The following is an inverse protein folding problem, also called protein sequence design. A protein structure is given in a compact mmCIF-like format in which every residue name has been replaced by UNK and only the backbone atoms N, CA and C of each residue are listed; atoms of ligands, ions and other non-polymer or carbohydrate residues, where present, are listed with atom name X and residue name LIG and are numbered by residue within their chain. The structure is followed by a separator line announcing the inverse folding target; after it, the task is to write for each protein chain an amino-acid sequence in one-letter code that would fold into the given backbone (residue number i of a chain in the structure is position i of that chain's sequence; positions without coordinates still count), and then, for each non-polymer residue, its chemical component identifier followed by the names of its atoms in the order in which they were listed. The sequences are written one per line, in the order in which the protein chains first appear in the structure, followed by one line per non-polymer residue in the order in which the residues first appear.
data_IF_436842830458
#
_entry.id   IF_436842830458
#
_cell.length_a   1.000
_cell.length_b   1.000
_cell.length_c   1.000
_cell.angle_alpha   90.00
_cell.angle_beta   90.00
_cell.angle_gamma   90.00
#
_symmetry.space_group_name_H-M   'P 1'
#
loop_
_entity.id
_entity.type
_entity.pdbx_description
1 polymer ?
#
# COMPACT_ATOMS: atom_id res chain seq x y z
N UNK A 1 32.39 -17.96 -6.32
CA UNK A 1 32.57 -17.69 -5.22
C UNK A 1 31.30 -19.10 -4.44
N UNK A 2 32.02 -19.93 -3.65
CA UNK A 2 31.30 -21.10 -2.87
C UNK A 2 30.22 -20.27 -2.35
N UNK A 3 28.75 -20.98 -2.06
CA UNK A 3 27.38 -20.74 -1.08
C UNK A 3 27.51 -21.76 -0.48
N UNK A 4 26.89 -21.18 1.24
CA UNK A 4 26.46 -22.21 1.89
C UNK A 4 25.29 -23.04 1.66
N UNK A 5 24.10 -22.46 0.35
CA UNK A 5 23.66 -23.07 -0.15
C UNK A 5 23.22 -23.94 -0.83
N UNK A 6 24.38 -24.18 -1.52
CA UNK A 6 24.91 -25.01 -2.34
C UNK A 6 26.15 -26.42 -1.69
N UNK A 7 25.88 -26.59 -0.05
CA UNK A 7 26.88 -27.22 0.89
C UNK A 7 28.25 -26.98 0.40
N UNK A 8 28.85 -25.29 0.41
CA UNK A 8 30.13 -24.70 0.16
C UNK A 8 30.56 -25.09 -1.57
N UNK A 9 29.70 -25.30 -2.28
CA UNK A 9 30.18 -26.09 -3.87
C UNK A 9 29.80 -24.22 -4.45
N UNK A 10 30.59 -24.17 -5.90
CA UNK A 10 30.11 -22.66 -6.20
C UNK A 10 28.98 -22.79 -7.56
N UNK A 11 27.94 -22.06 -7.81
CA UNK A 11 27.33 -21.84 -8.56
C UNK A 11 27.35 -22.74 -10.09
N UNK A 12 28.80 -22.07 -10.60
CA UNK A 12 30.01 -23.03 -11.56
C UNK A 12 29.90 -24.58 -11.88
N UNK A 13 30.31 -24.81 -10.51
CA UNK A 13 30.73 -26.26 -10.10
C UNK A 13 29.66 -27.28 -10.52
N UNK A 14 28.39 -26.47 -9.66
CA UNK A 14 26.91 -27.06 -9.38
C UNK A 14 26.12 -27.16 -10.89
N UNK A 15 26.55 -26.07 -11.34
CA UNK A 15 25.49 -26.45 -12.76
C UNK A 15 26.83 -27.04 -13.94
N UNK A 16 28.25 -26.91 -14.05
CA UNK A 16 28.76 -27.62 -15.05
C UNK A 16 29.49 -28.96 -14.48
N UNK A 17 29.63 -29.60 -13.35
CA UNK A 17 31.09 -30.24 -12.83
C UNK A 17 31.79 -29.49 -13.01
N UNK A 18 32.22 -28.71 -13.44
CA UNK A 18 33.50 -27.81 -13.56
C UNK A 18 34.37 -27.10 -12.25
N UNK A 19 34.97 -27.65 -12.12
CA UNK A 19 35.97 -26.53 -10.34
C UNK A 19 36.01 -25.33 -11.09
N UNK A 20 35.41 -24.74 -10.01
CA UNK A 20 35.85 -23.10 -9.72
C UNK A 20 36.66 -22.79 -10.32
N UNK A 21 37.15 -22.22 -11.50
CA UNK A 21 38.32 -21.89 -12.04
C UNK A 21 38.73 -20.44 -13.05
N UNK A 22 39.61 -19.77 -13.22
CA UNK A 22 39.69 -18.74 -13.88
C UNK A 22 38.97 -18.83 -15.17
N UNK A 23 38.87 -17.97 -15.78
CA UNK A 23 38.47 -17.60 -17.10
C UNK A 23 39.59 -18.25 -18.18
N UNK A 24 40.72 -18.19 -17.87
CA UNK A 24 42.00 -18.13 -18.60
C UNK A 24 42.49 -19.68 -19.09
N UNK A 25 41.99 -20.38 -18.32
CA UNK A 25 42.11 -21.62 -18.12
C UNK A 25 41.84 -22.20 -20.14
N UNK A 26 41.22 -21.77 -20.73
CA UNK A 26 40.57 -21.95 -21.84
C UNK A 26 41.71 -22.35 -22.60
N UNK A 27 42.20 -21.24 -22.48
CA UNK A 27 43.59 -20.22 -23.53
C UNK A 27 44.49 -21.22 -23.28
N UNK A 28 44.88 -21.58 -21.87
CA UNK A 28 46.36 -22.80 -21.91
C UNK A 28 46.03 -24.05 -22.01
N UNK A 29 45.12 -24.74 -22.79
CA UNK A 29 44.83 -26.13 -23.59
C UNK A 29 46.33 -26.24 -24.07
N UNK A 30 46.90 -27.85 -23.70
CA UNK A 30 47.96 -28.26 -24.69
C UNK A 30 47.76 -28.48 -25.73
N UNK A 31 48.44 -28.51 -26.50
CA UNK A 31 47.62 -28.60 -28.22
C UNK A 31 48.66 -29.72 -29.01
N UNK A 32 48.98 -30.75 -28.23
CA UNK A 32 49.96 -31.45 -28.58
C UNK A 32 48.34 -32.69 -28.89
N UNK A 33 49.13 -33.17 -30.03
CA UNK A 33 48.30 -33.50 -30.80
C UNK A 33 48.64 -35.28 -30.91
N UNK A 34 47.56 -35.98 -29.71
CA UNK A 34 47.89 -37.41 -29.73
C UNK A 34 46.68 -37.98 -30.89
N UNK A 35 47.88 -38.77 -31.54
CA UNK A 35 47.00 -39.85 -32.57
C UNK A 35 46.19 -40.52 -32.19
N UNK A 36 44.79 -40.67 -32.32
CA UNK A 36 43.69 -41.66 -31.59
C UNK A 36 42.30 -41.92 -32.80
N UNK A 37 42.34 -43.49 -32.49
CA UNK A 37 41.29 -43.76 -33.33
C UNK A 37 39.76 -43.51 -33.67
N UNK A 38 39.17 -43.16 -34.34
CA UNK A 38 37.95 -42.53 -33.98
C UNK A 38 36.99 -43.27 -32.98
N UNK A 39 36.85 -44.94 -33.46
CA UNK A 39 36.29 -45.40 -32.58
C UNK A 39 36.56 -45.25 -30.57
N UNK A 40 38.01 -45.20 -30.99
CA UNK A 40 38.10 -45.47 -29.52
C UNK A 40 38.19 -44.24 -28.84
N UNK A 41 37.95 -42.77 -29.51
CA UNK A 41 37.54 -41.39 -28.90
C UNK A 41 36.26 -41.47 -28.70
N UNK A 42 35.41 -42.29 -29.32
CA UNK A 42 34.00 -42.38 -29.34
C UNK A 42 33.60 -43.15 -27.52
N UNK A 43 34.52 -44.43 -27.61
CA UNK A 43 34.12 -45.13 -26.53
C UNK A 43 34.77 -44.33 -25.24
N UNK A 44 35.84 -43.97 -25.52
CA UNK A 44 35.70 -42.70 -24.55
C UNK A 44 35.44 -41.71 -23.97
N UNK A 45 34.89 -40.91 -24.99
CA UNK A 45 33.88 -39.95 -25.00
C UNK A 45 32.53 -40.45 -23.98
N UNK A 46 32.32 -41.41 -24.73
CA UNK A 46 31.15 -42.16 -23.76
C UNK A 46 30.93 -42.89 -22.74
N UNK A 47 32.01 -43.16 -22.23
CA UNK A 47 32.27 -43.82 -20.39
C UNK A 47 32.64 -42.15 -19.79
N UNK A 48 33.27 -41.06 -20.01
CA UNK A 48 33.46 -40.23 -19.58
C UNK A 48 32.19 -38.97 -19.50
N UNK A 49 31.71 -39.07 -20.35
CA UNK A 49 30.23 -38.94 -20.06
C UNK A 49 29.55 -39.36 -19.12
N UNK A 50 29.33 -40.83 -19.26
CA UNK A 50 28.55 -41.56 -18.06
C UNK A 50 29.15 -41.88 -16.89
N UNK A 51 30.64 -41.37 -16.49
CA UNK A 51 31.18 -41.11 -14.76
C UNK A 51 30.99 -39.55 -14.82
N UNK A 52 30.45 -38.64 -15.89
CA UNK A 52 30.52 -37.04 -15.31
C UNK A 52 28.86 -36.73 -14.98
N UNK A 53 27.93 -37.47 -15.31
CA UNK A 53 26.81 -38.28 -15.32
C UNK A 53 26.61 -38.34 -13.85
N UNK A 54 26.69 -39.48 -13.37
CA UNK A 54 27.14 -40.21 -11.97
C UNK A 54 27.46 -39.50 -11.03
N UNK A 55 28.66 -39.01 -11.42
CA UNK A 55 29.20 -37.96 -10.17
C UNK A 55 28.58 -36.58 -10.08
N UNK A 56 27.84 -35.89 -10.92
CA UNK A 56 26.67 -35.13 -11.17
C UNK A 56 25.44 -35.22 -10.09
N UNK A 57 24.94 -36.65 -10.43
CA UNK A 57 23.97 -36.79 -9.95
C UNK A 57 24.00 -37.27 -8.48
N UNK A 58 25.26 -38.04 -8.18
CA UNK A 58 25.70 -38.20 -6.81
C UNK A 58 25.79 -36.32 -6.06
N UNK A 59 26.18 -35.63 -6.52
CA UNK A 59 26.44 -33.88 -5.84
C UNK A 59 25.04 -33.66 -5.90
N UNK A 60 23.84 -33.70 -6.79
CA UNK A 60 22.99 -33.13 -6.56
C UNK A 60 22.09 -33.53 -5.43
N UNK A 61 22.42 -35.49 -5.76
CA UNK A 61 21.49 -35.62 -4.35
C UNK A 61 22.17 -35.60 -2.98
N UNK A 62 23.02 -35.21 -2.85
CA UNK A 62 23.96 -34.60 -1.36
C UNK A 62 23.99 -33.28 -1.25
N UNK A 63 23.63 -32.61 -2.34
CA UNK A 63 23.15 -31.00 -2.35
C UNK A 63 21.85 -30.88 -1.89
N UNK A 64 20.52 -31.37 -2.26
CA UNK A 64 19.70 -31.74 -2.23
C UNK A 64 19.53 -31.81 -0.34
N UNK A 65 20.18 -32.46 -0.17
CA UNK A 65 19.62 -33.54 1.14
C UNK A 65 20.58 -32.40 1.96
N UNK A 66 21.30 -31.58 1.95
CA UNK A 66 21.92 -30.73 3.01
C UNK A 66 21.33 -29.61 2.92
N UNK A 67 20.80 -29.14 2.15
CA UNK A 67 19.80 -28.23 1.46
C UNK A 67 18.33 -28.37 2.29
N UNK A 68 17.77 -29.46 2.14
CA UNK A 68 16.51 -29.81 2.91
C UNK A 68 16.92 -30.25 4.25
N UNK A 69 17.52 -30.63 4.68
CA UNK A 69 18.68 -30.39 6.33
C UNK A 69 18.64 -29.43 6.95
N UNK A 70 19.49 -28.54 6.03
CA UNK A 70 19.12 -26.62 6.72
C UNK A 70 17.89 -26.20 6.70
N UNK A 71 17.03 -26.08 5.55
CA UNK A 71 15.52 -25.87 5.56
C UNK A 71 14.65 -26.28 6.72
N UNK A 72 14.57 -28.16 7.09
CA UNK A 72 13.86 -28.73 8.41
C UNK A 72 14.61 -27.46 9.90
N UNK A 73 16.10 -27.86 9.67
CA UNK A 73 16.51 -26.88 11.07
C UNK A 73 16.30 -25.53 10.83
N UNK A 74 16.04 -24.71 10.28
CA UNK A 74 15.37 -23.13 9.90
C UNK A 74 14.03 -23.18 10.05
N UNK A 75 13.01 -23.96 9.69
CA UNK A 75 11.51 -24.02 10.12
C UNK A 75 11.40 -24.56 11.81
N UNK A 76 12.70 -25.65 11.94
CA UNK A 76 12.32 -26.28 13.61
C UNK A 76 13.10 -24.74 14.71
N UNK A 77 13.86 -23.96 14.51
CA UNK A 77 14.38 -22.67 15.31
C UNK A 77 13.47 -21.50 14.78
N UNK A 78 12.57 -21.78 13.86
CA UNK A 78 11.68 -20.58 13.48
C UNK A 78 10.07 -20.91 14.74
N UNK A 79 10.05 -22.17 14.29
CA UNK A 79 8.87 -22.95 15.15
C UNK A 79 9.05 -22.58 17.00
N UNK A 80 10.49 -22.69 17.46
CA UNK A 80 10.82 -22.83 18.68
C UNK A 80 10.83 -21.35 18.80
N UNK A 81 11.38 -19.84 18.30
CA UNK A 81 10.71 -18.90 18.43
C UNK A 81 9.48 -18.72 18.64
N UNK A 82 9.03 -18.37 20.02
CA UNK A 82 8.02 -17.44 20.29
C UNK A 82 7.50 -16.93 18.86
N UNK A 83 6.43 -17.15 17.82
CA UNK A 83 6.64 -16.15 16.53
C UNK A 83 6.24 -15.05 17.51
N UNK A 84 6.14 -14.00 16.86
CA UNK A 84 5.20 -12.65 17.13
C UNK A 84 3.71 -12.79 17.14
N UNK A 85 3.72 -13.24 18.48
CA UNK A 85 1.75 -12.69 19.00
C UNK A 85 1.54 -11.77 17.95
N UNK A 86 0.91 -11.97 16.83
CA UNK A 86 -0.21 -11.44 16.41
C UNK A 86 -1.10 -11.42 17.24
N UNK A 87 -1.44 -9.84 17.39
CA UNK A 87 -2.76 -9.91 18.05
C UNK A 87 -3.89 -10.07 17.46
N UNK A 88 -4.98 -11.02 17.81
CA UNK A 88 -5.81 -12.08 17.49
C UNK A 88 -6.89 -10.66 16.92
N UNK A 89 -7.10 -10.56 16.47
CA UNK A 89 -8.09 -9.49 15.78
C UNK A 89 -9.39 -10.80 15.34
N UNK A 90 -10.71 -10.36 16.85
CA UNK A 90 -11.59 -11.09 16.29
C UNK A 90 -12.77 -10.25 15.45
N UNK A 91 -13.81 -11.35 14.79
CA UNK A 91 -14.73 -10.76 14.08
C UNK A 91 -15.56 -9.76 15.02
N UNK A 92 -15.98 -8.29 15.17
CA UNK A 92 -16.53 -7.34 15.59
C UNK A 92 -15.64 -6.82 16.29
N UNK A 93 -14.53 -6.75 16.17
CA UNK A 93 -13.49 -6.21 16.92
C UNK A 93 -13.23 -4.10 16.08
N UNK A 94 -13.17 -3.22 16.91
CA UNK A 94 -12.79 -2.24 16.01
C UNK A 94 -11.61 -1.80 16.25
N UNK A 95 -11.00 -1.57 15.03
CA UNK A 95 -9.38 -0.93 14.16
C UNK A 95 -9.22 -0.18 13.50
N UNK A 96 -8.16 0.63 13.90
CA UNK A 96 -7.51 1.74 13.00
C UNK A 96 -7.53 0.92 11.88
N UNK A 97 -7.25 1.60 10.70
CA UNK A 97 -6.82 1.04 9.42
C UNK A 97 -5.62 2.04 9.01
N UNK A 98 -4.48 1.36 8.53
CA UNK A 98 -3.73 2.29 7.61
C UNK A 98 -3.56 2.63 5.87
N UNK A 99 -3.45 3.84 6.03
CA UNK A 99 -3.91 3.86 4.18
C UNK A 99 -2.49 4.87 3.81
N UNK A 100 -1.87 4.02 2.47
CA UNK A 100 -0.62 4.82 2.49
C UNK A 100 -1.18 5.88 1.50
N UNK A 101 -0.79 7.35 1.80
CA UNK A 101 -0.85 8.46 1.31
C UNK A 101 0.15 8.32 0.37
N UNK A 102 -0.18 9.24 -0.71
CA UNK A 102 1.01 9.64 -1.63
C UNK A 102 1.23 11.46 -1.25
N UNK A 103 0.53 12.04 -0.56
CA UNK A 103 0.57 13.52 -0.14
C UNK A 103 2.02 13.79 0.96
N UNK A 104 2.37 12.51 1.93
CA UNK A 104 3.88 12.84 2.21
C UNK A 104 4.97 12.81 1.12
N UNK A 105 5.95 13.84 1.31
CA UNK A 105 7.31 13.65 0.71
C UNK A 105 7.85 12.55 1.36
N UNK A 106 7.89 11.91 2.49
CA UNK A 106 8.07 10.75 2.65
C UNK A 106 7.36 9.14 1.84
N UNK A 107 8.44 8.65 0.79
CA UNK A 107 8.04 7.37 0.54
C UNK A 107 7.69 6.73 1.60
N UNK A 108 6.19 5.84 1.74
CA UNK A 108 6.13 4.92 2.61
C UNK A 108 5.26 5.84 4.26
N UNK A 109 4.76 6.89 4.27
CA UNK A 109 4.32 7.31 5.32
C UNK A 109 2.52 6.84 5.71
N UNK A 110 2.71 5.96 6.56
CA UNK A 110 1.18 5.67 6.82
C UNK A 110 0.05 6.43 7.61
N UNK A 111 -0.89 7.23 7.21
CA UNK A 111 -1.78 7.35 7.87
C UNK A 111 -2.80 6.50 8.28
N UNK A 112 -3.19 6.77 9.57
CA UNK A 112 -4.15 5.44 9.88
C UNK A 112 -5.50 6.47 10.32
N UNK A 113 -6.51 5.42 9.71
CA UNK A 113 -7.82 5.98 9.25
C UNK A 113 -8.95 5.25 10.05
N UNK A 114 -9.84 5.82 11.07
CA UNK A 114 -11.00 5.48 11.49
C UNK A 114 -11.24 4.50 12.56
N UNK A 115 -11.90 4.94 13.47
CA UNK A 115 -12.26 3.11 13.78
C UNK A 115 -12.97 2.89 12.69
N UNK A 116 -12.64 1.90 12.11
CA UNK A 116 -13.44 0.82 11.34
C UNK A 116 -13.77 -0.60 12.12
N UNK A 117 -14.75 -1.65 11.60
CA UNK A 117 -15.12 -2.90 11.98
C UNK A 117 -14.55 -4.08 11.31
N UNK A 118 -13.98 -5.07 12.22
CA UNK A 118 -13.32 -6.31 11.59
C UNK A 118 -14.92 -7.34 11.37
N UNK A 119 -15.13 -7.73 10.03
CA UNK A 119 -16.30 -8.21 9.52
C UNK A 119 -16.04 -9.49 9.71
N UNK A 120 -15.09 -9.93 8.85
CA UNK A 120 -13.88 -11.39 8.68
C UNK A 120 -12.75 -11.59 8.77
N UNK A 121 -12.30 -12.72 9.21
CA UNK A 121 -10.72 -13.08 8.80
C UNK A 121 -10.94 -14.19 7.84
N UNK A 122 -10.19 -13.56 6.64
CA UNK A 122 -9.82 -14.07 5.58
C UNK A 122 -8.88 -15.29 5.26
N UNK A 123 -8.05 -14.64 6.27
CA UNK A 123 -6.30 -15.90 6.73
C UNK A 123 -5.85 -15.21 7.95
N UNK A 124 -4.84 -16.10 8.13
CA UNK A 124 -4.65 -15.60 10.03
C UNK A 124 -3.69 -14.13 9.51
N UNK A 125 -3.74 -13.70 8.76
CA UNK A 125 -3.40 -12.40 8.44
C UNK A 125 -3.70 -10.99 7.77
N UNK A 126 -4.95 -11.23 6.97
CA UNK A 126 -6.27 -11.07 6.10
C UNK A 126 -7.65 -10.59 6.74
N UNK A 127 -8.07 -9.61 7.02
CA UNK A 127 -9.15 -9.51 7.10
C UNK A 127 -9.88 -8.01 6.27
N UNK A 128 -11.34 -8.92 6.21
CA UNK A 128 -12.36 -7.78 6.29
C UNK A 128 -12.80 -7.12 6.96
N UNK A 129 -12.59 -5.32 6.73
CA UNK A 129 -12.76 -4.32 7.52
C UNK A 129 -13.69 -3.10 6.79
N UNK A 130 -14.95 -2.73 7.60
CA UNK A 130 -15.59 -2.10 7.22
C UNK A 130 -15.86 -0.88 7.71
N UNK A 131 -16.24 -0.01 7.24
CA UNK A 131 -16.62 1.21 7.64
C UNK A 131 -17.97 1.27 7.89
N UNK A 132 -17.70 1.97 9.46
CA UNK A 132 -18.90 2.25 10.73
C UNK A 132 -20.22 3.05 10.27
N UNK A 133 -19.16 4.16 8.70
CA UNK A 133 -20.37 5.30 8.43
C UNK A 133 -21.25 4.77 6.88
N UNK A 134 -21.70 5.24 6.26
CA UNK A 134 -22.43 4.76 5.40
C UNK A 134 -21.13 5.29 4.16
N UNK A 135 -21.56 4.64 3.33
CA UNK A 135 -21.51 3.27 2.73
C UNK A 135 -21.42 2.09 3.40
N UNK A 136 -20.75 2.51 4.44
CA UNK A 136 -20.38 0.68 5.11
C UNK A 136 -19.14 -0.16 4.17
N UNK A 137 -17.83 0.56 3.58
CA UNK A 137 -17.45 0.15 2.38
C UNK A 137 -16.28 -0.33 3.23
N UNK A 138 -16.13 -2.16 2.28
CA UNK A 138 -15.25 -3.19 2.98
C UNK A 138 -14.81 -3.20 2.19
N UNK A 139 -13.40 -3.33 3.03
CA UNK A 139 -11.80 -3.02 2.39
C UNK A 139 -11.33 -4.42 3.02
N UNK A 140 -10.43 -4.83 2.01
CA UNK A 140 -9.24 -5.98 2.46
C UNK A 140 -7.84 -5.46 2.69
N UNK A 141 -7.91 -5.34 4.29
CA UNK A 141 -6.62 -5.59 4.87
C UNK A 141 -5.30 -6.28 6.08
N UNK A 142 -4.02 -5.71 5.28
CA UNK A 142 -3.14 -6.98 6.21
C UNK A 142 -3.27 -6.69 7.56
N UNK A 143 -2.95 -6.84 8.56
CA UNK A 143 -2.77 -7.38 9.72
C UNK A 143 -1.65 -6.06 10.03
N UNK A 144 -0.40 -6.01 9.74
CA UNK A 144 0.44 -5.03 9.79
C UNK A 144 -0.39 -3.49 9.47
N UNK A 145 -0.94 -3.64 8.62
CA UNK A 145 -2.40 -2.05 8.55
C UNK A 145 -3.44 -2.12 9.32
N UNK A 146 -3.24 -3.03 10.46
CA UNK A 146 -4.47 -2.68 11.55
C UNK A 146 -3.88 -2.56 12.81
N UNK A 147 -4.78 -1.65 13.93
CA UNK A 147 -4.33 -1.65 15.48
C UNK A 147 -5.88 -1.42 15.66
N UNK A 148 -5.75 -2.39 16.77
CA UNK A 148 -6.90 -2.77 17.70
C UNK A 148 -7.24 -0.53 18.61
N UNK A 149 -8.66 -0.96 18.27
CA UNK A 149 -8.98 0.67 18.53
C UNK A 149 -9.43 0.05 20.25
N UNK A 150 -8.49 0.92 21.16
CA UNK A 150 -9.11 0.53 22.56
C UNK A 150 -10.33 1.57 23.28
N UNK A 151 -10.40 2.41 22.55
CA UNK A 151 -11.92 3.07 23.25
C UNK A 151 -13.33 2.75 22.53
N UNK A 152 -12.92 1.83 21.66
CA UNK A 152 -14.53 1.20 21.14
C UNK A 152 -15.74 0.61 22.50
N UNK A 153 -14.79 0.33 23.78
CA UNK A 153 -15.40 -0.29 24.39
C UNK A 153 -16.00 0.99 25.61
N UNK A 154 -15.72 2.03 25.61
CA UNK A 154 -15.86 3.17 26.09
C UNK A 154 -16.96 4.18 25.80
N UNK A 155 -16.66 4.24 24.15
CA UNK A 155 -17.74 5.15 23.84
C UNK A 155 -19.35 4.61 22.98
N UNK A 156 -20.22 5.49 22.86
CA UNK A 156 -21.23 5.38 22.48
C UNK A 156 -21.30 5.18 20.71
N UNK A 157 -21.87 4.62 20.44
CA UNK A 157 -22.01 4.02 18.98
C UNK A 157 -21.88 5.88 18.06
N UNK A 158 -22.80 6.73 18.48
CA UNK A 158 -22.67 8.09 17.96
C UNK A 158 -20.94 8.71 18.01
N UNK A 159 -20.43 8.19 18.99
CA UNK A 159 -19.27 8.95 19.47
C UNK A 159 -18.27 8.25 18.65
N UNK A 160 -18.30 6.86 18.06
CA UNK A 160 -17.53 6.16 17.41
C UNK A 160 -17.30 6.60 15.71
N UNK A 161 -18.55 7.11 15.31
CA UNK A 161 -19.02 7.81 14.18
C UNK A 161 -18.25 8.87 14.09
N UNK A 162 -18.33 9.90 14.74
CA UNK A 162 -17.97 11.06 14.98
C UNK A 162 -16.68 10.65 14.70
N UNK A 163 -15.73 10.08 15.70
CA UNK A 163 -14.38 9.76 15.11
C UNK A 163 -14.12 9.21 14.16
N UNK A 164 -14.57 8.34 13.68
CA UNK A 164 -14.69 7.48 12.21
C UNK A 164 -14.39 9.24 11.08
N UNK A 165 -15.90 9.77 11.52
CA UNK A 165 -15.42 11.30 10.13
C UNK A 165 -14.01 12.20 10.44
N UNK A 166 -13.74 12.38 11.47
CA UNK A 166 -12.95 13.01 11.86
C UNK A 166 -11.68 12.34 11.73
N UNK A 167 -11.58 11.26 11.38
CA UNK A 167 -10.33 10.37 11.47
C UNK A 167 -10.06 10.14 9.97
N UNK A 168 -11.08 10.11 8.78
CA UNK A 168 -11.13 10.17 7.22
C UNK A 168 -10.53 11.32 6.56
N UNK A 169 -10.81 12.74 7.50
CA UNK A 169 -10.28 13.50 6.96
C UNK A 169 -11.00 14.48 6.33
N UNK A 170 -12.81 14.48 6.62
CA UNK A 170 -13.52 15.85 5.97
C UNK A 170 -14.42 15.57 6.92
N UNK A 171 -15.57 16.60 7.09
CA UNK A 171 -16.80 16.80 7.90
C UNK A 171 -17.38 16.12 6.92
N UNK A 172 -18.83 15.33 7.17
CA UNK A 172 -20.17 15.59 6.77
C UNK A 172 -20.88 16.90 6.57
N UNK A 173 -21.57 17.01 5.66
CA UNK A 173 -23.22 17.84 5.28
C UNK A 173 -23.69 17.44 6.28
N UNK A 174 -24.11 18.40 6.78
CA UNK A 174 -25.86 18.18 7.72
C UNK A 174 -26.40 18.89 6.73
N UNK A 175 -26.30 20.19 6.55
CA UNK A 175 -27.25 20.80 5.46
C UNK A 175 -26.39 22.44 4.69
N UNK A 176 -26.99 21.84 4.01
CA UNK A 176 -26.47 23.31 3.03
C UNK A 176 -27.72 24.88 3.23
N UNK A 177 -26.88 25.69 3.78
CA UNK A 177 -27.72 26.99 4.29
C UNK A 177 -28.22 27.95 3.26
N UNK A 178 -26.93 28.45 2.43
CA UNK A 178 -27.19 29.48 1.64
C UNK A 178 -25.91 29.25 0.95
N UNK A 179 -26.00 30.02 -0.20
CA UNK A 179 -25.51 30.39 -1.78
C UNK A 179 -24.71 31.60 -1.42
N UNK A 180 -23.91 32.10 -1.95
CA UNK A 180 -22.72 33.29 -2.62
C UNK A 180 -22.21 32.93 -3.30
N UNK A 181 -22.47 34.33 -4.46
CA UNK A 181 -20.78 34.53 -5.48
C UNK A 181 -19.64 35.44 -4.40
N UNK A 182 -18.65 34.54 -4.50
CA UNK A 182 -17.22 35.55 -3.47
C UNK A 182 -17.01 36.55 -4.13
N UNK A 183 -16.86 37.45 -3.72
CA UNK A 183 -16.53 39.12 -4.02
C UNK A 183 -15.09 39.29 -4.77
N UNK A 184 -14.70 38.55 -3.62
CA UNK A 184 -12.92 38.18 -4.00
C UNK A 184 -11.97 37.31 -4.29
N UNK A 185 -13.25 36.10 -4.54
CA UNK A 185 -12.57 34.32 -5.95
C UNK A 185 -13.50 34.82 -6.80
N UNK A 186 -14.77 35.28 -7.18
CA UNK A 186 -15.52 35.14 -8.19
C UNK A 186 -15.78 33.47 -8.37
N UNK A 187 -15.69 32.94 -7.00
CA UNK A 187 -16.34 31.49 -7.20
C UNK A 187 -17.75 31.42 -6.10
N UNK A 188 -18.52 30.46 -6.99
CA UNK A 188 -20.08 29.93 -6.11
C UNK A 188 -19.41 29.43 -4.66
N UNK A 189 -19.70 29.56 -3.78
CA UNK A 189 -19.71 29.84 -2.75
C UNK A 189 -20.70 28.90 -1.62
N UNK A 190 -21.12 27.60 -1.21
CA UNK A 190 -22.31 27.26 -0.10
C UNK A 190 -21.91 27.50 1.16
N UNK A 191 -22.92 28.02 1.80
CA UNK A 191 -22.45 28.15 3.62
C UNK A 191 -23.22 26.47 4.02
N UNK A 192 -21.57 25.52 4.35
CA UNK A 192 -22.07 24.33 4.57
C UNK A 192 -22.80 24.23 6.37
N UNK A 193 -23.57 23.56 7.11
CA UNK A 193 -23.34 23.10 8.22
C UNK A 193 -23.01 21.37 8.42
N UNK A 194 -21.58 21.63 8.86
CA UNK A 194 -20.78 20.50 9.60
C UNK A 194 -21.83 19.43 10.63
N UNK A 195 -22.04 18.01 9.86
CA UNK A 195 -22.63 17.37 11.17
C UNK A 195 -21.90 17.29 12.57
N UNK A 196 -22.42 17.30 13.64
CA UNK A 196 -22.10 17.38 15.03
C UNK A 196 -21.30 18.40 15.04
N UNK A 197 -21.36 19.60 14.45
CA UNK A 197 -20.86 20.87 14.76
C UNK A 197 -21.63 21.87 15.38
N UNK A 198 -21.40 22.78 16.12
CA UNK A 198 -22.18 23.65 16.05
C UNK A 198 -22.55 24.80 14.57
N UNK A 199 -23.68 25.60 14.98
CA UNK A 199 -23.61 26.30 14.05
C UNK A 199 -22.98 27.62 13.44
N UNK A 200 -22.02 28.16 14.47
CA UNK A 200 -20.85 28.97 14.40
C UNK A 200 -19.60 28.15 13.58
N UNK A 201 -19.31 27.07 13.51
CA UNK A 201 -18.29 26.67 12.89
C UNK A 201 -18.73 25.91 11.59
N UNK A 202 -20.18 26.29 11.20
CA UNK A 202 -20.54 26.33 10.20
C UNK A 202 -19.69 27.19 8.77
N UNK A 203 -19.10 26.65 7.29
CA UNK A 203 -17.92 27.48 6.49
C UNK A 203 -18.60 27.91 5.06
N UNK A 204 -17.76 28.38 4.58
CA UNK A 204 -17.97 29.02 3.06
C UNK A 204 -17.97 27.77 2.13
N UNK A 205 -17.70 26.68 1.60
CA UNK A 205 -17.03 25.50 0.39
C UNK A 205 -17.54 25.93 -0.99
N UNK A 206 -16.04 25.77 -2.00
CA UNK A 206 -16.57 26.34 -2.74
C UNK A 206 -17.75 25.01 -3.41
N UNK A 207 -18.68 25.58 -4.35
CA UNK A 207 -19.73 25.00 -4.62
C UNK A 207 -19.72 24.29 -5.34
N UNK A 208 -18.60 23.74 -6.53
CA UNK A 208 -18.02 22.67 -7.68
C UNK A 208 -17.49 21.74 -6.44
N UNK A 209 -17.10 21.81 -5.49
CA UNK A 209 -16.56 20.59 -4.30
C UNK A 209 -17.72 20.01 -3.73
N UNK A 210 -19.16 20.98 -3.45
CA UNK A 210 -19.96 20.26 -2.79
C UNK A 210 -20.82 19.73 -3.60
N UNK A 211 -21.13 19.92 -4.70
CA UNK A 211 -21.98 19.47 -5.88
C UNK A 211 -21.15 17.96 -6.04
N UNK A 212 -19.96 17.77 -6.21
CA UNK A 212 -19.33 16.56 -6.58
C UNK A 212 -18.92 15.61 -5.46
N UNK A 213 -19.34 16.24 -4.30
CA UNK A 213 -18.94 15.30 -3.06
C UNK A 213 -20.31 14.82 -2.24
N UNK A 214 -21.56 15.70 -2.26
CA UNK A 214 -22.46 15.23 -1.64
C UNK A 214 -23.91 15.80 -2.97
N UNK A 215 -23.83 15.00 -4.21
CA UNK A 215 -24.66 15.49 -5.35
C UNK A 215 -26.49 15.76 -4.73
N UNK A 216 -26.65 14.56 -3.85
CA UNK A 216 -28.02 14.52 -3.47
C UNK A 216 -28.35 15.67 -2.75
N UNK A 217 -27.95 16.42 -1.70
CA UNK A 217 -27.76 17.12 -0.76
C UNK A 217 -27.97 18.36 -1.78
N UNK A 218 -27.02 18.67 -2.70
CA UNK A 218 -26.83 19.84 -3.20
C UNK A 218 -27.97 20.02 -4.42
N UNK A 219 -28.45 18.81 -4.65
CA UNK A 219 -29.97 19.08 -6.12
C UNK A 219 -31.31 19.56 -4.90
N UNK A 220 -31.39 18.64 -3.65
CA UNK A 220 -32.70 18.82 -3.01
C UNK A 220 -32.46 20.65 -2.45
N UNK A 221 -31.07 21.47 -2.05
CA UNK A 221 -30.87 22.50 -1.56
C UNK A 221 -31.29 23.56 -2.55
N UNK A 222 -30.94 23.20 -4.45
CA UNK A 222 -31.61 24.07 -5.44
C UNK A 222 -32.95 24.15 -5.42
N UNK A 223 -33.18 22.80 -5.53
CA UNK A 223 -34.77 22.73 -5.51
C UNK A 223 -35.79 22.98 -4.67
N UNK A 224 -35.37 23.11 -3.48
CA UNK A 224 -36.01 23.59 -2.30
C UNK A 224 -36.62 25.28 -1.66
N UNK A 225 -35.69 26.17 -2.66
CA UNK A 225 -36.18 27.48 -3.27
C UNK A 225 -35.83 27.86 -4.73
N UNK A 226 -36.66 27.69 -5.25
CA UNK A 226 -36.39 27.48 -6.57
C UNK A 226 -36.54 29.09 -6.92
N UNK A 227 -37.30 30.05 -6.11
CA UNK A 227 -37.38 31.39 -6.37
C UNK A 227 -36.34 32.37 -6.54
N UNK A 228 -34.99 31.72 -5.21
CA UNK A 228 -34.31 31.99 -4.79
C UNK A 228 -32.84 32.22 -6.25
N UNK A 229 -32.92 33.42 -6.82
CA UNK A 229 -32.38 33.78 -7.81
C UNK A 229 -30.62 33.51 -7.50
N UNK A 230 -30.05 33.36 -6.52
CA UNK A 230 -28.86 32.91 -5.84
C UNK A 230 -28.31 31.50 -6.55
N UNK A 231 -29.31 30.90 -6.11
CA UNK A 231 -29.08 29.17 -5.95
C UNK A 231 -29.37 28.56 -7.90
N UNK A 232 -30.26 29.56 -8.19
CA UNK A 232 -30.86 29.81 -10.19
C UNK A 232 -29.52 29.87 -10.50
N UNK A 233 -28.88 30.94 -10.35
CA UNK A 233 -27.45 31.59 -10.94
C UNK A 233 -26.80 30.77 -10.93
N UNK A 234 -26.01 30.39 -9.51
CA UNK A 234 -25.86 28.88 -9.27
C UNK A 234 -25.20 27.66 -9.82
N UNK A 235 -26.48 27.30 -10.17
CA UNK A 235 -26.80 25.89 -10.59
C UNK A 235 -26.67 26.00 -12.14
N UNK A 236 -27.11 27.31 -12.64
CA UNK A 236 -26.81 27.35 -14.11
C UNK A 236 -25.56 27.78 -14.32
N UNK A 237 -24.27 28.49 -13.46
CA UNK A 237 -23.22 28.56 -14.03
C UNK A 237 -22.58 27.30 -13.52
N UNK A 238 -22.91 26.47 -12.45
CA UNK A 238 -22.56 25.04 -12.89
C UNK A 238 -22.47 23.59 -13.50
N UNK A 239 -23.54 24.10 -14.19
CA UNK A 239 -23.85 23.22 -15.31
C UNK A 239 -23.79 23.19 -16.54
N UNK A 240 -23.16 24.03 -16.87
CA UNK A 240 -22.05 24.92 -18.17
C UNK A 240 -21.24 24.14 -18.19
N UNK A 241 -20.17 23.39 -19.62
CA UNK A 241 -19.50 22.42 -20.05
C UNK A 241 -18.59 22.85 -19.20
N UNK A 242 -17.51 21.99 -18.60
CA UNK A 242 -16.41 22.05 -17.83
C UNK A 242 -15.43 22.90 -18.31
N UNK A 243 -15.42 23.93 -17.34
CA UNK A 243 -14.31 24.97 -17.24
C UNK A 243 -12.88 24.07 -16.28
N UNK A 244 -12.90 22.85 -16.77
CA UNK A 244 -11.54 22.52 -16.52
C UNK A 244 -10.23 23.42 -16.55
N UNK A 245 -9.43 23.38 -15.43
CA UNK A 245 -8.28 24.09 -16.04
C UNK A 245 -8.35 25.66 -15.43
N UNK A 246 -8.54 25.90 -13.92
CA UNK A 246 -7.70 26.85 -12.94
C UNK A 246 -7.58 26.45 -11.61
N UNK A 247 -7.01 25.01 -11.40
CA UNK A 247 -6.38 24.93 -10.21
C UNK A 247 -6.26 25.53 -9.48
N UNK A 248 -6.68 25.89 -8.40
CA UNK A 248 -6.61 26.64 -7.21
C UNK A 248 -4.81 26.54 -6.78
N UNK A 249 -3.99 27.21 -7.31
CA UNK A 249 -2.32 27.32 -7.08
C UNK A 249 -1.90 27.08 -5.92
N UNK A 250 -1.09 25.97 -6.15
CA UNK A 250 -1.23 25.13 -4.63
C UNK A 250 0.16 26.56 -3.81
N UNK A 251 -0.91 26.44 -2.75
CA UNK A 251 0.02 27.77 -1.49
C UNK A 251 1.44 27.46 -1.25
N UNK A 252 2.28 27.83 -1.77
CA UNK A 252 4.02 28.07 -1.96
C UNK A 252 3.95 27.57 -0.71
N UNK A 253 5.02 27.27 -0.44
CA UNK A 253 5.62 27.03 0.58
C UNK A 253 5.56 28.74 1.47
N UNK A 254 5.51 29.32 2.15
CA UNK A 254 6.00 30.67 3.14
C UNK A 254 7.15 31.02 2.93
N UNK A 255 8.39 31.24 2.24
CA UNK A 255 9.80 31.15 2.08
C UNK A 255 10.14 31.90 3.65
N UNK A 256 10.47 31.65 4.68
CA UNK A 256 11.08 31.78 5.56
C UNK A 256 12.02 33.01 5.01
N UNK A 257 12.07 34.39 5.85
CA UNK A 257 12.54 35.07 5.47
C UNK A 257 13.85 34.56 6.43
N UNK A 258 15.57 34.81 6.08
CA UNK A 258 16.12 35.11 7.10
C UNK A 258 16.25 35.86 7.82
N UNK A 259 16.47 35.78 9.55
CA UNK A 259 16.41 36.63 10.58
C UNK A 259 17.21 37.37 10.31
N UNK A 260 17.71 38.91 10.41
CA UNK A 260 18.50 39.75 10.29
C UNK A 260 19.15 39.63 11.72
N UNK A 261 20.54 39.52 12.06
CA UNK A 261 20.96 39.49 13.35
C UNK A 261 20.76 41.17 13.64
N UNK A 262 20.41 41.35 14.85
CA UNK A 262 20.35 42.20 15.85
C UNK A 262 21.68 42.80 16.24
N UNK A 263 21.62 43.87 16.84
CA UNK A 263 23.44 44.71 17.19
C UNK A 263 24.13 43.90 18.20
#
# INVERSE_FOLDING_TARGET
MPADRLDGRSPLTAFTALPADSQLRSILHPRSPTQATLEWVDSEVRSHLTAVREALDNMHAEMVSASEKRRRAARERHARRQGVRLHKFSEGDFVLAATATGRSGHKLALVWRGPKRILKALNDYTFEVQDIIEPFAVTIRHASRLQLYRDAARGRVEELQEQAIYGEGGHLVEALLDCRLSPDSHRWEVFVKWFGLDDIEASWEPADIIKQDVPGLFQVFVDDQPEARSRRDMAAALAGPDRDDERPAQRAPRRRQPRQPRP
#
